data_IF_429027221807
#
_entry.id   IF_429027221807
#
_cell.length_a   1.000
_cell.length_b   1.000
_cell.length_c   1.000
_cell.angle_alpha   90.00
_cell.angle_beta   90.00
_cell.angle_gamma   90.00
#
_symmetry.space_group_name_H-M   'P 1'
#
loop_
_entity.id
_entity.type
_entity.pdbx_description
1 polymer ?
#
# COMPACT_ATOMS: atom_id res chain seq x y z
N UNK A 1 0.56 -4.44 -25.27
CA UNK A 1 0.58 -5.19 -24.45
C UNK A 1 0.56 -4.81 -23.13
N UNK A 2 1.11 -3.52 -22.04
CA UNK A 2 1.94 -3.06 -21.23
C UNK A 2 0.38 -1.86 -20.92
N UNK A 3 -0.85 -1.75 -21.87
CA UNK A 3 -1.50 -1.51 -21.40
C UNK A 3 -2.50 -2.22 -20.43
N UNK A 4 -2.72 -3.83 -21.44
CA UNK A 4 -3.33 -4.50 -20.86
C UNK A 4 -3.04 -5.80 -20.11
N UNK A 5 -1.82 -5.24 -19.31
CA UNK A 5 -1.32 -6.14 -18.22
C UNK A 5 -2.03 -4.70 -16.70
N UNK A 6 -1.93 -3.28 -16.94
CA UNK A 6 -2.51 -2.58 -16.22
C UNK A 6 -3.77 -3.18 -16.14
N UNK A 7 -4.73 -2.85 -17.00
CA UNK A 7 -6.36 -3.36 -17.12
C UNK A 7 -6.77 -4.97 -16.48
N UNK A 8 -5.27 -5.96 -16.41
CA UNK A 8 -5.79 -7.23 -15.59
C UNK A 8 -5.34 -6.62 -14.40
N UNK A 9 -4.16 -6.42 -13.86
CA UNK A 9 -4.17 -5.86 -12.87
C UNK A 9 -5.23 -5.14 -11.87
N UNK A 10 -6.35 -4.19 -12.58
CA UNK A 10 -7.21 -3.39 -12.20
C UNK A 10 -8.15 -4.19 -11.51
N UNK A 11 -8.36 -5.86 -11.87
CA UNK A 11 -9.27 -6.67 -11.89
C UNK A 11 -9.16 -7.28 -10.78
N UNK A 12 -7.39 -7.68 -9.75
CA UNK A 12 -7.30 -8.03 -8.46
C UNK A 12 -8.72 -7.15 -7.59
N UNK A 13 -9.20 -7.89 -6.98
CA UNK A 13 -9.56 -7.40 -5.38
C UNK A 13 -9.00 -6.72 -4.41
N UNK A 14 -7.90 -6.83 -4.59
CA UNK A 14 -6.83 -6.49 -3.64
C UNK A 14 -5.62 -5.86 -4.46
N UNK A 15 -5.05 -4.79 -4.29
CA UNK A 15 -4.17 -4.16 -4.93
C UNK A 15 -3.07 -3.42 -3.76
N UNK A 16 -2.00 -4.35 -3.40
CA UNK A 16 -1.00 -3.47 -2.96
C UNK A 16 -0.03 -2.54 -3.58
N UNK A 17 0.06 -1.64 -3.27
CA UNK A 17 1.31 -0.56 -3.52
C UNK A 17 3.19 -0.35 -2.40
N UNK A 18 3.96 -1.15 -2.69
CA UNK A 18 4.91 -0.83 -1.91
C UNK A 18 6.09 0.07 -2.74
N UNK A 19 6.46 1.11 -2.17
CA UNK A 19 8.22 1.79 -2.49
C UNK A 19 9.04 1.53 -1.04
N UNK A 20 10.35 0.66 -1.86
CA UNK A 20 11.45 0.57 -1.60
C UNK A 20 12.76 1.38 -1.87
N UNK A 21 13.58 1.14 -1.34
CA UNK A 21 14.95 1.17 -1.53
C UNK A 21 15.43 0.38 -2.40
N UNK A 22 16.25 0.81 -3.67
CA UNK A 22 16.15 -0.13 -4.34
C UNK A 22 17.01 -1.31 -4.20
N UNK A 23 17.94 -1.67 -3.51
CA UNK A 23 18.50 -2.20 -2.46
C UNK A 23 17.98 -3.68 -1.89
N UNK A 24 16.32 -3.17 -1.47
CA UNK A 24 15.81 -3.86 -0.67
C UNK A 24 14.37 -4.46 -1.38
N UNK A 25 14.16 -4.06 -2.44
CA UNK A 25 12.93 -4.14 -3.58
C UNK A 25 12.96 -5.06 -3.88
N UNK A 26 14.14 -6.41 -3.84
CA UNK A 26 14.56 -7.74 -4.69
C UNK A 26 14.23 -8.72 -3.93
N UNK A 27 14.54 -8.70 -2.62
CA UNK A 27 14.37 -9.27 -1.22
C UNK A 27 12.83 -9.13 -1.09
N UNK A 28 12.28 -7.81 -1.02
CA UNK A 28 11.04 -8.18 -0.90
C UNK A 28 10.01 -9.13 -1.75
N UNK A 29 10.44 -8.97 -3.00
CA UNK A 29 9.89 -9.66 -4.30
C UNK A 29 10.15 -11.21 -3.62
N UNK A 30 11.23 -11.52 -3.50
CA UNK A 30 11.45 -13.30 -3.33
C UNK A 30 10.12 -13.51 -2.05
N UNK A 31 9.86 -13.13 -1.18
CA UNK A 31 8.91 -12.97 0.30
C UNK A 31 7.61 -12.96 -0.37
N UNK A 32 7.02 -12.28 -1.71
CA UNK A 32 5.71 -12.49 -2.30
C UNK A 32 5.84 -13.52 -2.93
N UNK A 33 6.49 -14.31 -3.49
CA UNK A 33 6.73 -15.35 -4.30
C UNK A 33 6.02 -16.65 -3.98
N UNK A 34 6.55 -16.40 -2.68
CA UNK A 34 5.68 -17.66 -1.34
C UNK A 34 4.37 -17.62 -0.89
N UNK A 35 3.21 -16.42 -1.72
CA UNK A 35 2.24 -16.67 -1.35
C UNK A 35 1.25 -16.65 -2.90
N UNK A 36 0.30 -17.95 -2.52
CA UNK A 36 -0.29 -18.32 -3.33
C UNK A 36 -1.49 -17.36 -3.41
N UNK A 37 -1.74 -16.18 -3.21
CA UNK A 37 -3.06 -15.48 -3.36
C UNK A 37 -2.38 -14.07 -4.55
N UNK A 38 -1.38 -14.14 -4.90
CA UNK A 38 -0.57 -13.33 -5.25
C UNK A 38 -0.67 -13.61 -6.66
N UNK A 39 -1.83 -12.95 -7.45
CA UNK A 39 -2.08 -12.85 -8.96
C UNK A 39 -1.40 -12.35 -9.71
N UNK A 40 -0.30 -11.21 -9.43
CA UNK A 40 0.14 -9.93 -10.94
C UNK A 40 1.28 -9.40 -9.61
N UNK A 41 2.53 -8.99 -10.27
CA UNK A 41 3.24 -8.40 -9.89
C UNK A 41 3.75 -7.54 -10.93
N UNK A 42 3.95 -6.14 -10.75
CA UNK A 42 4.56 -4.84 -11.11
C UNK A 42 5.64 -4.74 -10.65
N UNK A 43 6.92 -4.59 -11.48
CA UNK A 43 7.89 -3.87 -10.55
C UNK A 43 8.47 -2.50 -11.40
N UNK A 44 8.58 -1.66 -10.88
CA UNK A 44 9.66 -0.13 -10.99
C UNK A 44 10.62 -0.03 -11.30
N UNK A 45 11.61 -0.96 -11.21
CA UNK A 45 13.34 -0.57 -10.51
C UNK A 45 13.75 0.75 -10.84
N UNK A 46 13.49 1.44 -11.55
CA UNK A 46 13.99 2.82 -11.80
C UNK A 46 13.94 3.79 -10.33
N UNK A 47 12.59 3.79 -9.67
CA UNK A 47 11.83 3.91 -8.40
C UNK A 47 11.89 3.12 -6.81
N UNK A 48 12.02 1.81 -7.65
CA UNK A 48 11.91 0.64 -6.36
C UNK A 48 10.39 0.64 -5.92
N UNK A 49 9.55 1.22 -7.03
CA UNK A 49 7.90 1.27 -6.75
C UNK A 49 7.61 -0.59 -7.17
N UNK A 50 6.91 -1.08 -6.85
CA UNK A 50 5.83 -2.42 -6.46
C UNK A 50 4.79 -2.23 -6.57
N UNK A 51 3.75 -2.77 -7.77
CA UNK A 51 2.11 -3.03 -7.50
C UNK A 51 1.94 -4.40 -7.43
N UNK A 52 1.33 -5.02 -6.10
CA UNK A 52 0.83 -6.42 -6.29
C UNK A 52 -0.79 -6.64 -6.05
N UNK A 53 -1.32 -7.46 -7.08
CA UNK A 53 -2.34 -7.32 -7.41
C UNK A 53 -2.80 -8.69 -6.47
N UNK A 54 -3.94 -8.95 -5.47
CA UNK A 54 -4.17 -10.23 -4.61
C UNK A 54 -5.43 -10.44 -4.88
N UNK A 55 -5.81 -12.16 -4.75
CA UNK A 55 -7.12 -12.41 -4.81
C UNK A 55 -7.68 -12.52 -4.05
N UNK A 56 -6.98 -12.82 -2.87
CA UNK A 56 -7.38 -12.43 -1.16
C UNK A 56 -6.48 -12.31 -0.11
N UNK A 57 -6.82 -11.55 1.12
CA UNK A 57 -6.15 -10.36 2.00
C UNK A 57 -6.80 -10.67 3.08
N UNK A 58 -6.31 -11.66 3.89
CA UNK A 58 -6.75 -11.16 5.36
C UNK A 58 -6.30 -10.27 6.30
N UNK A 59 -6.91 -9.82 7.24
CA UNK A 59 -6.77 -8.82 8.27
C UNK A 59 -5.30 -8.84 8.92
N UNK A 60 -5.10 -10.64 8.99
CA UNK A 60 -3.71 -10.86 9.73
C UNK A 60 -2.89 -10.95 8.47
N UNK A 61 -2.93 -11.09 7.32
CA UNK A 61 -1.99 -11.29 6.67
C UNK A 61 -2.04 -10.48 6.03
N UNK A 62 -2.21 -8.79 5.86
CA UNK A 62 -2.10 -7.10 5.95
C UNK A 62 -1.16 -7.00 7.24
N UNK A 63 -1.54 -7.53 8.68
CA UNK A 63 -0.62 -6.62 9.22
C UNK A 63 0.99 -7.38 9.12
N UNK A 64 0.90 -8.50 8.72
CA UNK A 64 2.16 -9.40 8.42
C UNK A 64 2.70 -8.91 7.48
N UNK A 65 2.26 -8.48 6.09
CA UNK A 65 2.76 -8.01 5.13
C UNK A 65 3.39 -6.22 5.49
N UNK A 66 2.70 -5.35 6.11
CA UNK A 66 3.37 -4.12 6.76
C UNK A 66 4.60 -4.62 7.60
N UNK A 67 4.52 -5.43 8.57
CA UNK A 67 5.75 -5.82 8.94
C UNK A 67 6.79 -6.10 8.07
N UNK A 68 6.65 -7.00 7.45
CA UNK A 68 7.04 -7.10 6.12
C UNK A 68 8.12 -6.08 5.60
N UNK A 69 7.33 -4.97 5.38
CA UNK A 69 7.31 -3.66 4.32
C UNK A 69 8.11 -2.88 5.27
N UNK A 70 8.05 -3.07 6.56
CA UNK A 70 8.55 -2.17 7.50
C UNK A 70 9.71 -2.45 7.68
N UNK A 71 10.67 -3.99 7.89
CA UNK A 71 11.84 -4.61 7.94
C UNK A 71 12.92 -4.51 6.37
N UNK A 72 12.08 -4.32 5.61
CA UNK A 72 12.46 -3.89 4.03
C UNK A 72 12.84 -2.02 3.93
N UNK A 73 12.52 -1.70 5.13
CA UNK A 73 12.89 0.16 4.90
C UNK A 73 11.67 0.56 3.30
N UNK A 74 10.82 -0.14 3.42
CA UNK A 74 9.51 0.63 2.68
C UNK A 74 8.34 1.11 3.21
N UNK A 75 7.40 1.65 2.49
CA UNK A 75 6.14 2.25 2.83
C UNK A 75 5.42 1.56 1.70
N UNK A 76 4.40 0.75 2.81
CA UNK A 76 3.13 0.23 1.98
C UNK A 76 1.92 1.13 2.03
N UNK A 77 1.34 0.95 1.09
CA UNK A 77 -0.04 1.13 0.61
C UNK A 77 -1.23 0.30 0.23
N UNK A 78 -2.45 0.06 0.61
CA UNK A 78 -3.60 -0.61 0.22
C UNK A 78 -4.34 -0.05 -1.04
N UNK A 79 -4.32 0.05 -1.85
CA UNK A 79 -4.57 1.35 -3.58
C UNK A 79 -5.95 0.67 -3.67
N UNK A 80 -6.18 -0.97 -3.27
CA UNK A 80 -7.58 -1.41 -3.72
C UNK A 80 -8.27 -2.58 -2.57
N UNK A 81 -9.10 -2.31 -2.71
CA UNK A 81 -9.65 -3.10 -1.51
C UNK A 81 -10.92 -3.42 -0.92
N UNK A 82 -11.78 -4.26 -0.43
CA UNK A 82 -13.11 -4.02 -0.35
C UNK A 82 -13.69 -3.11 0.85
N UNK A 83 -14.25 -2.17 0.64
CA UNK A 83 -14.96 -1.33 1.60
C UNK A 83 -14.96 -1.89 3.12
N UNK A 84 -14.98 -2.61 3.38
CA UNK A 84 -15.49 -3.30 5.14
C UNK A 84 -14.08 -3.63 5.18
N UNK A 85 -12.91 -4.35 4.76
CA UNK A 85 -11.66 -4.31 4.92
C UNK A 85 -11.09 -2.86 5.39
N UNK A 86 -11.13 -1.82 4.23
CA UNK A 86 -10.76 -0.50 4.23
C UNK A 86 -11.11 0.19 5.64
N UNK A 87 -12.24 0.33 6.29
CA UNK A 87 -12.43 0.44 7.12
C UNK A 87 -12.19 -0.22 8.02
N UNK A 88 -12.13 -1.16 8.62
CA UNK A 88 -11.09 -2.05 9.72
C UNK A 88 -9.77 -1.37 9.83
N UNK A 89 -9.32 -1.69 8.39
CA UNK A 89 -7.72 -1.81 8.15
C UNK A 89 -6.88 -0.44 8.71
N UNK A 90 -5.76 0.06 8.79
CA UNK A 90 -5.30 0.92 8.17
C UNK A 90 -3.96 1.04 6.50
N UNK A 91 -5.07 1.26 5.48
CA UNK A 91 -4.91 1.35 4.89
C UNK A 91 -3.14 2.00 4.07
N UNK A 92 -2.48 2.95 4.96
CA UNK A 92 -1.57 3.21 4.48
C UNK A 92 0.11 2.44 5.51
N UNK A 93 -0.72 1.21 5.56
CA UNK A 93 0.58 0.63 6.40
C UNK A 93 0.78 1.31 7.97
N UNK A 94 1.55 0.67 8.27
CA UNK A 94 2.43 1.27 10.03
C UNK A 94 2.15 2.48 10.20
N UNK A 95 1.31 2.68 11.08
CA UNK A 95 1.95 4.24 11.54
C UNK A 95 2.85 4.95 11.61
N UNK A 96 3.14 6.31 11.07
CA UNK A 96 4.61 6.83 11.14
C UNK A 96 4.59 8.03 12.00
N UNK A 97 5.60 8.67 12.31
CA UNK A 97 5.79 9.76 13.34
C UNK A 97 5.56 11.07 12.00
N UNK A 98 5.75 10.87 11.01
CA UNK A 98 5.88 11.72 10.06
C UNK A 98 4.08 12.17 10.34
N UNK A 99 3.29 11.23 9.82
CA UNK A 99 1.86 11.70 10.20
C UNK A 99 1.43 12.68 10.66
N UNK A 100 1.91 12.62 12.02
CA UNK A 100 1.91 13.72 13.24
C UNK A 100 2.02 15.57 12.70
N UNK A 101 3.21 15.53 11.44
CA UNK A 101 3.33 16.69 10.51
C UNK A 101 2.37 17.29 9.63
N UNK A 102 1.89 15.58 9.20
CA UNK A 102 0.91 15.72 7.54
C UNK A 102 -0.56 16.11 8.53
N UNK A 103 -0.73 15.86 9.51
CA UNK A 103 -2.06 16.16 9.84
C UNK A 103 -2.00 17.62 10.24
N UNK A 104 -1.04 18.52 10.85
CA UNK A 104 -0.41 19.84 11.70
C UNK A 104 -0.87 20.55 9.93
N UNK A 105 0.33 20.22 9.47
CA UNK A 105 -0.25 21.18 7.78
C UNK A 105 -1.94 20.88 7.23
N UNK A 106 -2.32 19.80 7.25
CA UNK A 106 -3.47 19.40 6.85
C UNK A 106 -4.48 20.82 7.89
N UNK A 107 -4.37 20.40 9.43
CA UNK A 107 -5.03 21.69 10.19
C UNK A 107 -4.59 23.13 9.87
N UNK A 108 -3.41 23.34 9.27
CA UNK A 108 -3.42 24.42 9.14
C UNK A 108 -3.47 25.29 7.87
N UNK A 109 -3.90 24.17 6.54
CA UNK A 109 -4.37 24.83 5.43
C UNK A 109 -5.53 24.55 4.98
N UNK A 110 -6.22 23.49 5.38
CA UNK A 110 -7.34 23.15 5.45
C UNK A 110 -8.11 23.05 7.03
N UNK A 111 -8.48 23.93 7.88
CA UNK A 111 -9.42 24.17 9.03
C UNK A 111 -10.82 23.40 9.41
N UNK A 112 -11.50 23.57 7.91
CA UNK A 112 -12.86 23.39 7.74
C UNK A 112 -12.71 21.61 7.43
N UNK A 113 -11.52 21.40 7.02
CA UNK A 113 -11.48 19.63 6.52
C UNK A 113 -12.53 19.56 5.21
N UNK A 114 -12.75 20.81 4.51
CA UNK A 114 -13.16 20.70 3.59
C UNK A 114 -12.69 19.69 2.27
N UNK A 115 -11.28 20.06 2.03
CA UNK A 115 -10.38 19.08 0.98
C UNK A 115 -9.93 17.77 1.11
N UNK A 116 -11.01 16.85 0.16
CA UNK A 116 -10.42 15.59 0.60
C UNK A 116 -10.55 14.55 1.84
N UNK A 117 -11.37 14.93 2.65
CA UNK A 117 -11.93 14.49 4.46
C UNK A 117 -11.65 12.87 3.93
N UNK A 118 -11.05 12.57 5.11
CA UNK A 118 -10.40 11.01 5.52
C UNK A 118 -9.35 10.32 4.25
N UNK A 119 -8.41 11.41 3.31
CA UNK A 119 -7.67 10.81 2.48
C UNK A 119 -6.66 10.63 2.89
N UNK A 120 -6.52 11.32 4.01
CA UNK A 120 -4.82 11.38 5.00
C UNK A 120 -4.78 10.34 5.87
N UNK A 121 -3.59 9.47 5.98
CA UNK A 121 -3.41 8.56 6.84
C UNK A 121 -3.53 8.71 8.35
N UNK A 122 -4.26 7.78 9.00
CA UNK A 122 -5.20 8.30 9.88
C UNK A 122 -6.76 9.11 10.24
N UNK A 123 -7.05 8.84 9.05
CA UNK A 123 -8.65 10.10 8.49
C UNK A 123 -8.55 11.20 9.10
N UNK A 124 -8.10 11.63 8.45
CA UNK A 124 -7.54 13.19 8.73
C UNK A 124 -8.18 13.95 7.52
#
# INVERSE_FOLDING_TARGET
>A
KFMNEFGEMGQAPFILRGDFPLDRVADFIGLLDDRPQLSKVFLDFGCGRLLAGLEDLSDGDWARLCQKIDQHDGHGRLVKGPDGFRKRNVVFGTPRPEWKVMHRIKAAMDPDNIFAPGCLPGKV
#
